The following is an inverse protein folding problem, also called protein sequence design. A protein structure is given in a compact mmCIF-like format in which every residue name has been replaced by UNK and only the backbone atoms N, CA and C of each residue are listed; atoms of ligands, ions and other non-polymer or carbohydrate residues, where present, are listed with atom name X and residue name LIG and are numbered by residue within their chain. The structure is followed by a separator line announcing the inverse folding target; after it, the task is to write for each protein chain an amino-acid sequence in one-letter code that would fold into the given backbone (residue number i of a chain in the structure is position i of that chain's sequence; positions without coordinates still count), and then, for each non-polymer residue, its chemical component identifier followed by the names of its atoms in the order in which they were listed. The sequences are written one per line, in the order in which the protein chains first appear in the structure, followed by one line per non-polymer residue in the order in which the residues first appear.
data_IF_181542817519
#
_entry.id   IF_181542817519
#
_cell.length_a   1.000
_cell.length_b   1.000
_cell.length_c   1.000
_cell.angle_alpha   90.00
_cell.angle_beta   90.00
_cell.angle_gamma   90.00
#
_symmetry.space_group_name_H-M   'P 1'
#
loop_
_entity.id
_entity.type
_entity.pdbx_description
1 polymer ?
#
# COMPACT_ATOMS: atom_id res chain seq x y z
N UNK A 1 -25.75 19.82 -39.72
CA UNK A 1 -25.92 17.93 -39.96
C UNK A 1 -25.21 16.83 -40.77
N UNK A 2 -25.21 17.05 -42.18
CA UNK A 2 -24.50 15.74 -42.69
C UNK A 2 -22.86 16.01 -42.74
N UNK A 3 -22.36 17.52 -42.24
CA UNK A 3 -21.10 17.35 -41.92
C UNK A 3 -20.59 16.85 -40.64
N UNK A 4 -21.53 16.87 -39.65
CA UNK A 4 -21.32 15.84 -38.61
C UNK A 4 -21.32 14.48 -38.30
N UNK A 5 -22.18 14.08 -39.07
CA UNK A 5 -22.27 12.63 -39.65
C UNK A 5 -21.13 12.03 -40.30
N UNK A 6 -20.31 12.92 -41.45
CA UNK A 6 -19.33 12.36 -42.46
C UNK A 6 -18.02 12.50 -41.36
N UNK A 7 -18.32 13.53 -40.55
CA UNK A 7 -16.71 13.25 -39.18
C UNK A 7 -17.12 12.12 -38.14
N UNK A 8 -18.30 11.84 -37.96
CA UNK A 8 -18.05 11.05 -36.55
C UNK A 8 -18.12 9.77 -37.82
N UNK A 9 -18.64 9.29 -38.82
CA UNK A 9 -17.90 8.30 -39.49
C UNK A 9 -16.81 7.93 -40.40
N UNK A 10 -15.82 9.15 -39.97
CA UNK A 10 -14.59 8.89 -40.39
C UNK A 10 -13.49 8.79 -39.23
N UNK A 11 -14.29 9.27 -37.91
CA UNK A 11 -13.87 8.91 -36.80
C UNK A 11 -13.80 7.23 -36.21
N UNK A 12 -14.65 7.10 -36.40
CA UNK A 12 -15.26 5.60 -36.41
C UNK A 12 -14.51 4.59 -37.13
N UNK A 13 -14.54 5.26 -38.72
CA UNK A 13 -13.95 4.15 -39.68
C UNK A 13 -12.29 4.18 -38.65
N UNK A 14 -11.30 4.85 -38.54
CA UNK A 14 -10.52 5.56 -38.10
C UNK A 14 -10.10 4.50 -36.47
N UNK A 15 -11.18 4.64 -36.14
CA UNK A 15 -10.69 3.72 -35.13
C UNK A 15 -10.62 2.33 -34.86
N UNK A 16 -11.68 1.42 -35.71
CA UNK A 16 -11.71 0.48 -36.06
C UNK A 16 -10.46 -0.07 -36.97
N UNK A 17 -10.24 0.96 -38.00
CA UNK A 17 -8.80 0.51 -38.40
C UNK A 17 -7.84 0.53 -37.26
N UNK A 18 -7.23 1.24 -36.68
CA UNK A 18 -6.56 1.41 -35.52
C UNK A 18 -6.68 0.06 -34.85
N UNK A 19 -8.06 -0.65 -34.94
CA UNK A 19 -7.93 -1.49 -33.80
C UNK A 19 -7.56 -3.13 -34.56
N UNK A 20 -7.47 -2.89 -35.69
CA UNK A 20 -6.90 -4.04 -36.95
C UNK A 20 -5.58 -3.53 -36.65
N UNK A 21 -4.87 -2.79 -36.59
CA UNK A 21 -3.40 -2.51 -36.47
C UNK A 21 -2.92 -3.27 -35.59
N UNK A 22 -1.78 -4.72 -35.79
CA UNK A 22 -0.87 -5.70 -35.53
C UNK A 22 -0.36 -4.69 -34.13
N UNK A 23 -0.48 -5.03 -32.98
CA UNK A 23 -0.35 -4.61 -31.71
C UNK A 23 1.10 -5.29 -31.80
N UNK A 24 2.41 -4.34 -31.66
CA UNK A 24 3.61 -5.41 -31.33
C UNK A 24 3.40 -6.26 -30.02
N UNK A 25 3.31 -7.73 -30.05
CA UNK A 25 3.58 -8.67 -28.89
C UNK A 25 4.91 -8.02 -27.91
N UNK A 26 4.58 -8.45 -27.09
CA UNK A 26 5.62 -7.78 -25.83
C UNK A 26 6.33 -9.31 -26.01
N UNK A 27 7.78 -9.30 -26.62
CA UNK A 27 8.73 -10.36 -26.20
C UNK A 27 8.49 -11.07 -25.37
N UNK A 28 7.93 -12.51 -25.43
CA UNK A 28 7.63 -13.21 -24.31
C UNK A 28 9.12 -13.40 -23.90
N UNK A 29 9.47 -13.22 -22.25
CA UNK A 29 10.57 -13.50 -21.66
C UNK A 29 10.58 -15.09 -21.21
N UNK A 30 12.13 -15.85 -21.46
CA UNK A 30 11.86 -17.54 -21.60
C UNK A 30 11.77 -18.13 -20.30
N UNK A 31 11.60 -19.11 -19.84
CA UNK A 31 10.61 -19.27 -18.49
C UNK A 31 11.68 -19.84 -17.54
N UNK A 32 13.06 -19.79 -17.80
CA UNK A 32 14.20 -19.69 -16.62
C UNK A 32 14.16 -18.20 -16.47
N UNK A 33 13.56 -16.94 -17.39
CA UNK A 33 13.73 -15.86 -16.46
C UNK A 33 12.51 -14.92 -16.33
N UNK A 34 11.40 -16.16 -16.25
CA UNK A 34 9.83 -15.75 -15.70
C UNK A 34 9.84 -16.09 -14.23
N UNK A 35 10.03 -14.84 -13.47
CA UNK A 35 9.64 -14.92 -11.81
C UNK A 35 8.53 -15.32 -11.60
N UNK A 36 8.03 -15.61 -9.82
CA UNK A 36 7.06 -16.23 -9.09
C UNK A 36 6.02 -15.41 -9.44
N UNK A 37 5.64 -14.28 -9.94
CA UNK A 37 4.51 -13.55 -9.66
C UNK A 37 4.28 -12.83 -10.82
N UNK A 38 2.93 -13.28 -11.72
CA UNK A 38 2.68 -12.66 -12.75
C UNK A 38 3.43 -11.76 -13.85
N UNK A 39 4.58 -11.69 -14.86
CA UNK A 39 4.79 -11.27 -15.41
C UNK A 39 5.11 -11.82 -17.31
N UNK A 40 4.01 -10.73 -17.71
CA UNK A 40 4.51 -11.55 -19.64
C UNK A 40 5.25 -9.88 -20.24
N UNK A 41 5.14 -8.93 -19.35
CA UNK A 41 5.60 -7.42 -19.97
C UNK A 41 6.72 -7.18 -19.49
N UNK A 42 7.42 -5.97 -20.20
CA UNK A 42 8.75 -5.17 -20.20
C UNK A 42 8.59 -4.22 -19.17
N UNK A 43 7.52 -3.85 -18.93
CA UNK A 43 6.96 -2.35 -17.85
C UNK A 43 6.56 -3.04 -16.24
N UNK A 44 6.43 -4.26 -16.22
CA UNK A 44 6.14 -4.16 -14.99
C UNK A 44 7.50 -4.72 -14.51
N UNK A 45 7.78 -3.33 -13.27
CA UNK A 45 8.74 -3.30 -12.57
C UNK A 45 8.77 -4.29 -11.59
N UNK A 46 9.71 -5.42 -11.74
CA UNK A 46 10.48 -6.25 -11.12
C UNK A 46 10.01 -6.94 -9.78
N UNK A 47 8.55 -7.73 -9.83
CA UNK A 47 8.35 -9.19 -9.01
C UNK A 47 9.01 -9.85 -8.60
N UNK A 48 9.05 -9.93 -7.09
CA UNK A 48 10.01 -11.02 -7.24
C UNK A 48 11.48 -11.27 -7.33
N UNK A 49 12.27 -10.78 -8.45
CA UNK A 49 13.42 -10.92 -9.04
C UNK A 49 14.08 -9.42 -8.69
N UNK A 50 13.56 -8.23 -7.85
CA UNK A 50 13.81 -7.46 -7.40
C UNK A 50 14.90 -7.33 -6.71
N UNK A 51 16.10 -6.94 -6.58
CA UNK A 51 17.37 -6.89 -5.60
C UNK A 51 16.83 -6.49 -4.55
N UNK A 52 16.75 -6.86 -3.41
CA UNK A 52 15.78 -6.13 -1.96
C UNK A 52 16.75 -4.55 -2.17
N UNK A 53 15.81 -3.71 -1.68
CA UNK A 53 15.72 -2.13 -1.98
C UNK A 53 17.23 -1.77 -0.96
N UNK A 54 18.03 -0.89 -1.39
CA UNK A 54 18.81 -0.49 -0.56
C UNK A 54 18.34 0.44 0.56
N UNK A 55 18.00 -0.33 1.41
CA UNK A 55 17.37 0.22 2.99
C UNK A 55 18.08 0.24 4.15
N UNK A 56 18.23 1.25 4.87
CA UNK A 56 19.40 1.54 6.22
C UNK A 56 19.50 0.00 6.62
N UNK A 57 20.75 -0.25 7.44
CA UNK A 57 20.49 -1.67 8.36
C UNK A 57 19.34 -1.28 9.17
N UNK A 58 19.07 -2.26 9.86
CA UNK A 58 17.89 -2.29 10.92
C UNK A 58 18.18 -2.69 11.90
N UNK A 59 18.55 -1.71 13.01
CA UNK A 59 19.23 -2.18 14.43
C UNK A 59 17.90 -3.19 15.30
N UNK A 60 18.35 -4.33 15.92
CA UNK A 60 17.70 -5.60 16.15
C UNK A 60 16.85 -4.61 17.01
N UNK A 61 17.15 -4.02 18.13
CA UNK A 61 16.29 -2.77 19.33
C UNK A 61 15.19 -2.39 18.89
N UNK A 62 15.33 -1.42 17.95
CA UNK A 62 14.36 -0.98 16.85
C UNK A 62 13.53 -1.63 15.92
N UNK A 63 13.74 -2.59 15.53
CA UNK A 63 12.66 -3.65 15.03
C UNK A 63 12.03 -4.34 16.42
N UNK A 64 12.68 -4.85 17.28
CA UNK A 64 11.62 -5.15 18.58
C UNK A 64 11.40 -4.18 19.01
N UNK A 65 11.26 -3.17 19.41
CA UNK A 65 10.48 -1.94 19.90
C UNK A 65 9.56 -1.54 18.67
N UNK A 66 9.88 -1.76 16.85
CA UNK A 66 8.88 -1.65 16.23
C UNK A 66 7.39 -2.66 16.09
N UNK A 67 8.15 -3.57 16.47
CA UNK A 67 7.13 -5.14 16.62
C UNK A 67 6.18 -5.19 17.58
N UNK A 68 6.71 -4.56 19.22
CA UNK A 68 6.20 -4.58 20.17
C UNK A 68 4.68 -3.03 20.01
N UNK A 69 5.34 -1.71 19.03
CA UNK A 69 4.12 -1.18 19.12
C UNK A 69 3.67 -1.82 17.51
N UNK A 70 3.81 -2.36 16.93
CA UNK A 70 2.79 -2.70 16.06
C UNK A 70 1.76 -3.55 16.35
N UNK A 71 1.71 -4.67 17.43
CA UNK A 71 0.84 -5.45 17.92
C UNK A 71 0.14 -4.90 19.51
N UNK A 72 0.78 -3.62 20.08
CA UNK A 72 0.11 -3.20 20.98
C UNK A 72 -1.35 -1.92 20.41
N UNK A 73 -1.98 -2.19 21.30
CA UNK A 73 -3.13 -1.80 21.26
C UNK A 73 -3.01 0.05 21.90
N UNK A 74 -2.27 0.44 22.77
CA UNK A 74 -1.69 1.44 23.23
C UNK A 74 -1.29 2.85 22.19
N UNK A 75 -1.57 2.48 21.07
CA UNK A 75 -1.12 3.64 20.08
C UNK A 75 -3.12 4.22 20.03
N UNK A 76 -4.03 3.57 20.04
CA UNK A 76 -5.10 4.04 20.02
C UNK A 76 -6.11 4.45 20.47
N UNK A 77 -6.87 5.71 20.72
CA UNK A 77 -7.43 6.36 21.45
C UNK A 77 -8.21 5.66 22.87
N UNK A 78 -8.69 4.91 21.96
CA UNK A 78 -9.61 3.12 22.81
C UNK A 78 -9.27 2.39 23.11
N UNK A 79 -7.54 1.87 22.83
CA UNK A 79 -7.06 1.01 23.74
C UNK A 79 -7.74 -0.26 22.88
N UNK A 80 -8.44 -0.26 22.06
CA UNK A 80 -9.11 -1.73 21.75
C UNK A 80 -8.35 -1.98 20.00
N UNK A 81 -7.24 -1.61 19.55
CA UNK A 81 -6.98 -1.87 18.24
C UNK A 81 -5.52 -1.36 18.01
N UNK A 82 -4.74 -2.27 17.21
CA UNK A 82 -3.23 -1.90 16.89
C UNK A 82 -3.19 -2.04 15.34
N UNK A 83 -1.67 -1.53 14.64
CA UNK A 83 -1.76 -1.77 13.40
C UNK A 83 -1.88 -3.32 13.26
N UNK A 84 -1.80 -4.03 13.53
CA UNK A 84 -2.08 -5.67 13.47
C UNK A 84 -3.31 -5.77 13.11
N UNK A 85 -4.00 -5.26 13.75
CA UNK A 85 -6.13 -5.33 13.47
C UNK A 85 -5.72 -5.38 11.96
N UNK A 86 -5.50 -4.31 11.49
CA UNK A 86 -5.68 -3.52 9.75
C UNK A 86 -5.21 -4.38 9.12
N UNK A 87 -3.84 -4.79 9.54
CA UNK A 87 -2.52 -5.04 8.83
C UNK A 87 -2.21 -6.46 9.38
N UNK A 88 -3.23 -7.73 9.25
CA UNK A 88 -3.00 -8.73 9.81
C UNK A 88 -1.86 -9.80 9.05
N UNK A 89 -1.04 -10.27 9.83
CA UNK A 89 0.03 -11.28 8.92
C UNK A 89 -0.84 -12.67 7.90
N UNK A 90 -1.49 -13.39 8.74
CA UNK A 90 -2.62 -14.51 7.82
C UNK A 90 -3.00 -13.67 6.44
N UNK A 91 -3.30 -12.57 6.62
CA UNK A 91 -4.31 -12.07 5.51
C UNK A 91 -3.08 -11.21 4.66
N UNK A 92 -2.10 -11.58 4.26
CA UNK A 92 -0.92 -10.74 4.00
C UNK A 92 -0.40 -9.50 4.39
N UNK A 93 -0.55 -9.07 5.97
CA UNK A 93 -0.57 -7.54 6.44
C UNK A 93 -1.72 -6.80 6.05
N UNK A 94 -2.63 -7.22 5.58
CA UNK A 94 -3.83 -6.52 5.58
C UNK A 94 -5.19 -7.17 6.07
N UNK A 95 -6.49 -6.22 6.11
CA UNK A 95 -7.28 -7.04 6.57
C UNK A 95 -8.58 -7.88 5.99
N UNK A 96 -8.11 -8.63 4.93
CA UNK A 96 -9.10 -9.15 4.34
C UNK A 96 -10.77 -8.97 3.55
N UNK A 97 -10.66 -7.58 4.01
CA UNK A 97 -12.31 -6.90 3.70
C UNK A 97 -12.25 -6.19 2.42
N UNK A 98 -13.55 -5.92 1.57
CA UNK A 98 -13.78 -5.04 0.55
C UNK A 98 -13.33 -3.36 1.07
N UNK A 99 -13.61 -2.94 1.93
CA UNK A 99 -13.17 -1.54 2.76
C UNK A 99 -12.88 -1.75 4.44
N UNK A 100 -12.08 -0.84 4.22
CA UNK A 100 -11.34 -0.78 5.57
C UNK A 100 -12.63 -0.56 7.14
N UNK A 101 -12.65 -1.09 7.87
CA UNK A 101 -13.36 -0.24 9.01
C UNK A 101 -12.74 0.55 10.15
N UNK A 102 -13.82 1.50 10.40
CA UNK A 102 -13.01 2.58 11.20
C UNK A 102 -13.49 2.30 12.99
N UNK A 103 -12.51 3.09 13.50
CA UNK A 103 -12.43 3.81 15.04
C UNK A 103 -13.89 2.52 15.53
N UNK A 104 -15.12 3.04 14.36
CA UNK A 104 -16.13 3.30 14.94
C UNK A 104 -17.42 2.01 14.43
N UNK A 105 -16.84 1.15 13.92
CA UNK A 105 -17.43 0.11 13.03
C UNK A 105 -18.47 0.41 11.67
N UNK A 106 -18.21 1.84 11.08
CA UNK A 106 -18.08 2.41 9.59
C UNK A 106 -17.20 1.56 9.14
N UNK A 107 -17.56 1.53 7.50
CA UNK A 107 -16.28 1.35 6.43
C UNK A 107 -15.87 2.81 6.42
N UNK A 108 -14.44 2.42 6.12
CA UNK A 108 -14.07 3.99 5.34
C UNK A 108 -14.09 3.72 3.84
N UNK A 109 -13.21 4.85 3.28
CA UNK A 109 -13.56 5.26 1.98
C UNK A 109 -12.65 4.30 0.78
N UNK A 110 -11.62 2.96 1.25
CA UNK A 110 -10.91 2.29 0.75
C UNK A 110 -10.52 1.12 1.61
N UNK A 111 -9.79 0.17 0.99
CA UNK A 111 -9.49 -0.80 1.67
C UNK A 111 -8.25 -1.11 2.06
N UNK A 112 -7.54 -1.59 3.50
CA UNK A 112 -6.41 -1.96 4.27
C UNK A 112 -5.39 -2.04 3.31
N UNK A 113 -4.33 -1.49 2.58
CA UNK A 113 -3.27 -1.95 1.83
C UNK A 113 -2.19 -2.85 2.57
N UNK A 114 -1.85 -4.21 1.86
CA UNK A 114 -1.11 -4.92 1.97
C UNK A 114 0.76 -4.16 2.49
N UNK A 115 1.08 -4.31 4.01
CA UNK A 115 2.28 -4.76 4.41
C UNK A 115 3.35 -5.10 3.17
N UNK A 116 2.89 -6.71 2.68
CA UNK A 116 4.05 -7.35 2.06
C UNK A 116 4.53 -6.56 1.39
N UNK A 117 6.15 -7.04 1.24
CA UNK A 117 6.93 -6.24 0.52
C UNK A 117 7.10 -4.67 0.03
N UNK A 118 6.70 -3.72 1.27
CA UNK A 118 6.37 -2.46 1.67
C UNK A 118 8.03 -1.52 1.14
N UNK A 119 8.69 -2.15 1.15
CA UNK A 119 10.16 -1.98 1.33
C UNK A 119 9.74 -1.40 -0.22
N UNK A 120 9.38 -2.26 -1.14
CA UNK A 120 9.69 -1.67 -2.76
C UNK A 120 8.22 -0.83 -3.15
N UNK A 121 8.05 -0.73 -1.99
CA UNK A 121 6.61 0.82 -2.97
C UNK A 121 7.46 1.93 -3.24
N UNK A 122 7.94 2.85 -4.16
CA UNK A 122 7.87 3.70 -3.90
C UNK A 122 7.36 5.04 -3.65
N UNK A 123 6.06 4.95 -3.80
CA UNK A 123 4.74 5.36 -3.40
C UNK A 123 3.91 5.39 -2.92
N UNK A 124 3.66 5.37 -1.24
CA UNK A 124 2.69 5.16 -0.44
C UNK A 124 0.83 5.77 -0.34
N UNK A 125 0.21 5.01 -0.15
CA UNK A 125 -0.83 5.41 -0.12
C UNK A 125 -1.66 5.20 -1.41
N UNK A 126 -3.01 5.07 -1.89
CA UNK A 126 -3.65 4.67 -2.56
C UNK A 126 -3.83 5.73 -3.61
N UNK A 127 -3.20 6.99 -3.14
CA UNK A 127 -3.30 8.07 -4.21
C UNK A 127 -1.73 8.50 -4.21
N UNK A 128 -1.19 7.44 -3.62
CA UNK A 128 0.63 7.82 -4.24
C UNK A 128 1.13 9.30 -3.17
N UNK A 129 0.90 9.79 -2.89
CA UNK A 129 0.78 11.06 -1.98
C UNK A 129 2.20 10.78 -0.88
N UNK A 130 2.65 9.99 -0.35
CA UNK A 130 3.71 9.59 0.60
C UNK A 130 4.74 8.96 -0.22
N UNK A 131 5.59 9.40 0.18
CA UNK A 131 7.34 9.25 -0.04
C UNK A 131 7.80 8.24 0.94
N UNK A 132 7.58 8.42 1.98
CA UNK A 132 8.02 7.45 3.32
C UNK A 132 7.10 6.74 4.29
N UNK A 133 7.63 5.97 4.84
CA UNK A 133 6.82 5.18 5.87
C UNK A 133 6.41 5.86 6.93
N UNK A 134 7.41 6.66 7.44
CA UNK A 134 7.22 7.72 8.56
C UNK A 134 5.94 8.85 8.21
N UNK A 135 5.70 9.65 7.38
CA UNK A 135 4.69 10.00 6.69
C UNK A 135 2.98 9.71 6.68
N UNK A 136 3.55 8.17 6.15
CA UNK A 136 2.43 7.87 5.85
C UNK A 136 1.57 6.88 6.97
N UNK A 137 2.46 6.96 8.07
CA UNK A 137 2.11 6.20 9.06
C UNK A 137 1.45 7.18 10.25
N UNK A 138 2.14 8.43 10.14
CA UNK A 138 1.46 9.60 10.89
C UNK A 138 -0.18 9.71 10.67
N UNK A 139 -0.85 9.59 9.32
CA UNK A 139 -1.77 9.81 8.92
C UNK A 139 -3.13 8.78 9.75
N UNK A 140 -2.61 7.55 9.75
CA UNK A 140 -3.74 6.63 10.45
C UNK A 140 -3.41 6.30 11.72
N UNK A 141 -2.27 6.82 12.39
CA UNK A 141 -2.10 7.48 13.68
C UNK A 141 -2.88 8.04 14.53
N UNK A 142 -3.02 9.39 13.54
CA UNK A 142 -4.02 10.30 14.39
C UNK A 142 -5.46 10.16 13.80
N UNK A 143 -5.89 10.15 12.78
CA UNK A 143 -7.23 10.05 12.21
C UNK A 143 -8.31 9.59 13.12
N UNK A 144 -9.04 10.15 13.75
CA UNK A 144 -10.27 9.54 14.74
C UNK A 144 -10.58 8.45 14.01
N UNK A 145 -11.04 8.31 13.04
CA UNK A 145 -11.83 7.10 12.48
C UNK A 145 -10.83 5.78 12.09
N UNK A 146 -9.55 5.75 12.55
CA UNK A 146 -8.54 4.60 12.77
C UNK A 146 -8.16 4.54 13.74
N UNK A 147 -6.86 5.36 14.23
CA UNK A 147 -6.23 5.23 16.04
C UNK A 147 -7.08 6.03 16.57
N UNK A 148 -6.70 7.59 16.39
CA UNK A 148 -6.94 8.69 17.13
C UNK A 148 -6.14 9.13 17.87
N UNK A 149 -5.11 9.08 17.68
CA UNK A 149 -3.87 9.73 19.20
C UNK A 149 -3.78 10.63 18.87
N UNK A 150 -3.81 11.53 20.04
CA UNK A 150 -2.60 12.92 20.37
C UNK A 150 -0.97 12.43 20.17
N UNK A 151 -0.26 13.11 19.19
CA UNK A 151 0.91 12.54 18.98
C UNK A 151 2.07 12.83 20.56
N UNK A 152 1.92 13.85 20.74
CA UNK A 152 2.26 14.18 21.99
C UNK A 152 2.11 13.74 23.70
N UNK A 153 0.57 13.32 23.78
CA UNK A 153 0.32 12.85 24.72
C UNK A 153 0.82 11.43 24.87
N UNK A 154 0.65 10.54 23.48
CA UNK A 154 0.67 9.05 23.35
C UNK A 154 2.53 9.27 23.57
N UNK A 155 3.55 10.09 22.99
CA UNK A 155 5.11 9.98 23.51
C UNK A 155 5.16 10.15 24.39
N UNK A 156 4.92 11.06 25.51
CA UNK A 156 4.21 11.17 26.72
C UNK A 156 4.05 10.05 28.02
N UNK A 157 2.90 8.93 27.15
CA UNK A 157 2.79 8.03 27.72
C UNK A 157 3.72 7.16 28.05
N UNK A 158 4.27 6.46 26.53
CA UNK A 158 5.57 5.81 26.04
C UNK A 158 6.47 6.10 26.90
N UNK A 159 6.45 7.33 27.07
CA UNK A 159 8.00 7.53 27.94
C UNK A 159 8.10 7.27 29.37
N UNK A 160 6.76 7.01 30.11
CA UNK A 160 6.75 6.47 31.53
C UNK A 160 6.56 5.04 31.56
N UNK A 161 6.56 3.95 30.30
CA UNK A 161 6.31 3.12 30.08
C UNK A 161 8.09 2.21 30.08
N UNK A 162 8.98 1.52 30.98
CA UNK A 162 10.47 1.17 31.07
C UNK A 162 10.91 -0.01 29.94
N UNK A 163 9.25 -0.34 29.30
CA UNK A 163 9.42 -1.43 28.30
C UNK A 163 9.72 -0.87 27.10
N UNK A 164 8.83 0.49 26.53
CA UNK A 164 9.11 1.05 25.64
C UNK A 164 10.32 2.17 25.30
N UNK A 165 11.42 2.49 26.52
CA UNK A 165 12.60 2.99 26.46
C UNK A 165 14.02 2.95 26.18
N UNK A 166 13.64 1.75 24.88
CA UNK A 166 14.33 1.35 23.96
C UNK A 166 16.16 1.59 24.05
#
# INVERSE_FOLDING_TARGET
MKRLRLIFGALIGALILLAYLPVPEDALIPPSEQGGGARQTAWSMNGLQAPFPDVPPVDPAQAALGRLLFYDPILSVNRDRSCATCHHPDLGFADGLPLAQSAHGSELRRSTQSLWNVAFVPRLFWDGRADSLQDQMLVPLTASDEMGADVDALLAQLRAIPEYQG
#
